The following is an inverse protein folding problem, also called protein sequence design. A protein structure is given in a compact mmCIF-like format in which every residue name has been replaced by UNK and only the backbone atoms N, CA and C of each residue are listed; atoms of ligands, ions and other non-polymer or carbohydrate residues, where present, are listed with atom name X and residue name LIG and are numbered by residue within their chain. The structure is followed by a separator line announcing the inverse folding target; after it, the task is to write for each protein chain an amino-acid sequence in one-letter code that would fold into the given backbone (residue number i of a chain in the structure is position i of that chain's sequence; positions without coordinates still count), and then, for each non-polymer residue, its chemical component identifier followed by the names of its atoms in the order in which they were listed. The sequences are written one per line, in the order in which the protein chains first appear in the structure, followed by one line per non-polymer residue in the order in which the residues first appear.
data_IF_389730146218
#
_entry.id   IF_389730146218
#
_cell.length_a   1.000
_cell.length_b   1.000
_cell.length_c   1.000
_cell.angle_alpha   90.00
_cell.angle_beta   90.00
_cell.angle_gamma   90.00
#
_symmetry.space_group_name_H-M   'P 1'
#
loop_
_entity.id
_entity.type
_entity.pdbx_description
1 polymer ?
#
# COMPACT_ATOMS: atom_id res chain seq x y z
N UNK A 1 -10.28 -22.73 49.05
CA UNK A 1 -9.98 -22.85 48.04
C UNK A 1 -8.36 -22.70 48.14
N UNK A 2 -7.45 -23.99 47.64
CA UNK A 2 -6.45 -23.99 47.34
C UNK A 2 -5.67 -23.83 46.02
N UNK A 3 -4.67 -22.77 46.02
CA UNK A 3 -4.52 -22.22 44.46
C UNK A 3 -3.24 -22.97 44.37
N UNK A 4 -3.63 -24.14 43.62
CA UNK A 4 -2.25 -25.14 43.29
C UNK A 4 -0.87 -24.32 42.51
N UNK A 5 -0.07 -24.18 43.20
CA UNK A 5 1.26 -23.35 42.12
C UNK A 5 2.00 -24.12 41.09
N UNK A 6 1.73 -23.51 39.86
CA UNK A 6 2.18 -24.21 38.85
C UNK A 6 3.57 -25.00 38.99
N UNK A 7 3.74 -26.27 39.05
CA UNK A 7 5.08 -26.98 39.08
C UNK A 7 6.02 -25.97 37.92
N UNK A 8 7.44 -26.33 38.16
CA UNK A 8 8.27 -25.79 37.72
C UNK A 8 8.74 -26.49 36.46
N UNK A 9 8.02 -27.33 36.08
CA UNK A 9 7.65 -27.72 34.27
C UNK A 9 6.55 -26.53 33.45
N UNK A 10 5.34 -26.50 34.54
CA UNK A 10 4.79 -25.64 33.82
C UNK A 10 5.11 -24.52 33.53
N UNK A 11 6.29 -23.93 34.52
CA UNK A 11 7.02 -22.03 33.87
C UNK A 11 7.50 -22.19 33.33
N UNK A 12 8.12 -23.45 32.94
CA UNK A 12 9.49 -23.45 31.85
C UNK A 12 8.86 -23.78 30.62
N UNK A 13 7.60 -24.13 30.06
CA UNK A 13 6.84 -24.47 29.33
C UNK A 13 6.03 -23.06 28.85
N UNK A 14 5.10 -22.51 29.94
CA UNK A 14 5.05 -21.46 29.67
C UNK A 14 5.95 -20.25 29.16
N UNK A 15 7.34 -19.81 29.35
CA UNK A 15 8.16 -19.06 29.36
C UNK A 15 8.77 -19.77 27.96
N UNK A 16 9.14 -20.89 27.57
CA UNK A 16 8.87 -21.25 26.10
C UNK A 16 8.24 -20.86 25.20
N UNK A 17 6.85 -20.75 25.60
CA UNK A 17 5.49 -20.34 24.74
C UNK A 17 5.49 -19.25 24.73
N UNK A 18 5.40 -18.17 25.59
CA UNK A 18 5.94 -16.85 25.68
C UNK A 18 7.45 -16.28 24.67
N UNK A 19 8.33 -17.03 24.83
CA UNK A 19 9.44 -16.56 23.78
C UNK A 19 9.31 -16.74 22.50
N UNK A 20 8.74 -17.94 22.25
CA UNK A 20 8.18 -18.47 20.55
C UNK A 20 7.53 -17.27 20.59
N UNK A 21 6.19 -17.01 21.58
CA UNK A 21 4.94 -16.17 20.94
C UNK A 21 5.54 -14.32 20.74
N UNK A 22 6.72 -14.42 21.38
CA UNK A 22 7.98 -13.31 21.09
C UNK A 22 8.35 -13.08 19.83
N UNK A 23 9.51 -14.35 19.68
CA UNK A 23 10.18 -14.36 18.49
C UNK A 23 9.47 -15.01 17.22
N UNK A 24 8.55 -15.90 16.89
CA UNK A 24 7.61 -16.47 15.99
C UNK A 24 6.45 -15.12 15.33
N UNK A 25 6.36 -14.47 16.09
CA UNK A 25 5.28 -13.47 15.53
C UNK A 25 5.66 -11.67 15.76
N UNK A 26 7.20 -11.90 16.00
CA UNK A 26 7.89 -10.74 14.96
C UNK A 26 9.33 -10.80 14.18
N UNK A 27 8.54 -11.47 13.34
CA UNK A 27 9.21 -10.93 11.94
C UNK A 27 9.29 -9.70 10.93
N UNK A 28 9.68 -8.93 11.47
CA UNK A 28 10.44 -7.59 11.23
C UNK A 28 9.69 -6.42 11.65
N UNK A 29 10.21 -5.53 11.71
CA UNK A 29 9.02 -4.26 11.99
C UNK A 29 8.50 -3.51 11.42
N UNK A 30 8.87 -4.37 9.64
CA UNK A 30 8.02 -3.98 8.73
C UNK A 30 6.17 -3.93 9.27
N UNK A 31 6.12 -5.10 9.21
CA UNK A 31 4.90 -6.01 9.26
C UNK A 31 4.45 -5.38 10.54
N UNK A 32 4.64 -4.65 11.31
CA UNK A 32 3.34 -4.22 12.56
C UNK A 32 2.80 -2.81 12.02
N UNK A 33 3.28 -2.52 11.09
CA UNK A 33 2.70 -1.32 10.26
C UNK A 33 1.82 -1.37 9.23
N UNK A 34 1.73 -3.42 9.13
CA UNK A 34 0.86 -4.03 8.11
C UNK A 34 -0.86 -4.37 9.37
N UNK A 35 -0.61 -4.03 10.30
CA UNK A 35 -1.75 -4.36 11.19
C UNK A 35 -3.00 -3.93 10.72
N UNK A 36 -4.47 -4.73 10.67
CA UNK A 36 -5.62 -3.99 10.34
C UNK A 36 -5.77 -1.94 10.73
N UNK A 37 -4.97 -2.11 11.95
CA UNK A 37 -5.78 -1.12 12.76
C UNK A 37 -4.83 0.37 12.59
N UNK A 38 -3.36 -0.08 11.61
CA UNK A 38 -2.50 0.78 11.93
C UNK A 38 -2.69 1.23 10.24
N UNK A 39 -2.72 0.08 9.24
CA UNK A 39 -2.82 0.62 7.57
C UNK A 39 -3.96 0.07 7.07
N UNK A 40 -4.97 0.93 7.38
CA UNK A 40 -6.20 1.46 6.31
C UNK A 40 -6.10 2.02 5.54
N UNK A 41 -4.90 2.64 4.92
CA UNK A 41 -4.55 3.17 3.72
C UNK A 41 -4.37 2.05 2.58
N UNK A 42 -4.83 2.79 1.45
CA UNK A 42 -4.38 2.11 0.25
C UNK A 42 -3.44 3.14 -0.46
N UNK A 43 -2.49 2.83 -1.01
CA UNK A 43 -1.31 3.86 -1.95
C UNK A 43 -0.52 2.77 -3.15
N UNK A 44 -1.17 3.91 -4.08
CA UNK A 44 -0.64 3.35 -5.47
C UNK A 44 0.59 4.16 -5.53
N UNK A 45 1.83 3.06 -6.48
CA UNK A 45 3.01 3.40 -7.01
C UNK A 45 2.96 3.26 -8.31
N UNK A 46 3.41 4.15 -8.78
CA UNK A 46 2.61 3.86 -10.50
C UNK A 46 3.84 4.73 -10.96
N UNK A 47 4.61 4.31 -12.13
CA UNK A 47 5.05 4.58 -13.43
C UNK A 47 4.52 5.24 -14.59
N UNK A 48 3.90 6.33 -15.03
CA UNK A 48 3.43 6.55 -15.83
C UNK A 48 3.89 7.35 -16.83
N UNK A 49 3.65 7.16 -18.44
CA UNK A 49 3.84 8.42 -19.52
C UNK A 49 2.51 8.67 -19.98
N UNK A 50 2.36 9.85 -20.16
CA UNK A 50 1.20 10.64 -20.98
C UNK A 50 1.82 11.00 -22.33
N UNK A 51 0.79 11.15 -23.32
CA UNK A 51 1.05 10.76 -24.53
C UNK A 51 0.21 12.39 -24.53
N UNK A 52 0.71 13.62 -25.63
CA UNK A 52 0.36 14.88 -26.19
C UNK A 52 1.06 15.18 -27.39
N UNK A 53 0.04 15.19 -28.54
CA UNK A 53 0.32 15.72 -30.22
C UNK A 53 1.56 14.47 -30.55
N UNK A 54 0.86 13.25 -30.03
CA UNK A 54 1.96 11.83 -30.13
C UNK A 54 3.14 12.73 -29.80
N UNK A 55 3.56 13.03 -28.66
CA UNK A 55 4.80 12.91 -27.90
C UNK A 55 4.66 12.49 -26.54
N UNK A 56 5.76 11.22 -26.24
CA UNK A 56 5.64 10.19 -24.77
C UNK A 56 6.44 11.88 -23.86
N UNK A 57 5.73 11.84 -22.67
CA UNK A 57 6.35 11.98 -21.70
C UNK A 57 6.17 11.50 -20.09
N UNK A 58 7.21 11.19 -19.24
CA UNK A 58 6.93 10.77 -17.83
C UNK A 58 5.85 11.72 -17.25
N UNK A 59 5.04 11.04 -16.63
CA UNK A 59 4.07 12.01 -15.47
C UNK A 59 4.33 11.44 -14.45
N UNK A 60 4.43 12.39 -13.36
CA UNK A 60 4.42 12.83 -11.93
C UNK A 60 3.05 13.43 -11.53
N UNK A 61 2.13 12.53 -10.92
CA UNK A 61 0.61 12.76 -10.56
C UNK A 61 0.59 13.70 -9.35
N UNK A 62 2.10 13.93 -8.65
CA UNK A 62 2.65 14.65 -7.59
C UNK A 62 2.38 16.01 -7.41
N UNK A 63 2.96 16.00 -8.69
CA UNK A 63 2.85 17.88 -9.15
C UNK A 63 1.72 17.84 -9.58
N UNK A 64 0.35 17.34 -9.25
CA UNK A 64 -0.83 17.92 -9.27
C UNK A 64 -1.51 18.05 -7.99
N UNK A 65 -1.00 17.75 -7.11
CA UNK A 65 -1.61 17.61 -5.73
C UNK A 65 -1.39 18.83 -5.22
N UNK A 66 -2.02 19.65 -4.22
CA UNK A 66 -1.41 20.96 -3.35
C UNK A 66 -0.54 19.89 -2.55
N UNK A 67 0.38 21.14 -2.36
CA UNK A 67 2.05 21.07 -1.17
C UNK A 67 0.99 20.11 0.07
N UNK A 68 1.68 19.31 0.58
CA UNK A 68 1.28 18.07 1.42
C UNK A 68 1.98 16.54 0.82
N UNK A 69 1.72 15.72 2.26
CA UNK A 69 1.91 13.92 1.65
C UNK A 69 0.58 13.75 1.63
N UNK A 70 0.29 12.92 0.38
CA UNK A 70 -0.89 12.16 -0.09
C UNK A 70 -0.85 10.81 0.28
N UNK A 71 -1.85 9.95 0.26
CA UNK A 71 -1.47 8.74 -0.17
C UNK A 71 -2.75 8.89 -0.98
N UNK A 72 -2.15 7.86 -2.62
CA UNK A 72 -3.51 8.05 -3.26
C UNK A 72 -3.38 5.99 -3.78
N UNK A 73 -4.92 5.64 -3.27
CA UNK A 73 -5.41 5.10 -3.48
C UNK A 73 -5.86 4.51 -5.07
N UNK A 74 -6.10 3.69 -5.49
CA UNK A 74 -6.86 3.31 -7.00
C UNK A 74 -7.71 4.62 -7.50
N UNK A 75 -8.76 5.04 -6.88
CA UNK A 75 -9.43 5.69 -6.74
C UNK A 75 -9.58 7.30 -7.38
N UNK A 76 -8.49 7.62 -6.32
CA UNK A 76 -7.70 9.47 -6.17
C UNK A 76 -6.86 8.99 -7.66
N UNK A 77 -6.13 7.81 -7.74
CA UNK A 77 -5.00 7.68 -8.83
C UNK A 77 -6.43 8.56 -10.53
N UNK A 78 -7.10 7.90 -10.64
CA UNK A 78 -8.09 7.60 -11.49
C UNK A 78 -8.57 9.32 -11.79
N UNK A 79 -8.98 10.08 -10.56
CA UNK A 79 -9.31 11.05 -10.57
C UNK A 79 -8.55 12.27 -11.32
N UNK A 80 -7.43 12.07 -10.83
CA UNK A 80 -6.27 12.54 -11.40
C UNK A 80 -6.08 12.34 -12.82
N UNK A 81 -5.92 11.18 -13.27
CA UNK A 81 -5.93 11.01 -14.63
C UNK A 81 -7.18 11.44 -15.51
N UNK A 82 -8.58 11.58 -14.44
CA UNK A 82 -9.61 12.10 -15.13
C UNK A 82 -9.02 13.74 -15.79
N UNK A 83 -8.61 13.84 -14.91
CA UNK A 83 -8.23 15.62 -14.42
C UNK A 83 -7.24 15.93 -15.84
N UNK A 84 -6.36 15.03 -15.54
CA UNK A 84 -5.44 15.49 -16.57
C UNK A 84 -5.96 15.34 -18.11
N UNK A 85 -6.66 14.60 -18.49
CA UNK A 85 -7.33 14.21 -19.65
C UNK A 85 -8.60 15.32 -20.16
N UNK A 86 -9.52 15.34 -19.40
CA UNK A 86 -10.13 16.43 -19.13
C UNK A 86 -9.72 17.98 -19.24
N UNK A 87 -8.81 17.91 -18.73
CA UNK A 87 -8.40 19.56 -19.58
C UNK A 87 -7.09 19.55 -20.42
N UNK A 88 -7.08 18.25 -21.26
CA UNK A 88 -6.64 18.28 -22.22
C UNK A 88 -4.58 18.62 -22.14
N UNK A 89 -4.14 17.96 -21.18
CA UNK A 89 -2.82 18.08 -20.76
C UNK A 89 -2.31 17.10 -21.68
N UNK A 90 -3.03 15.67 -21.77
CA UNK A 90 -2.51 14.50 -21.80
C UNK A 90 -4.24 14.05 -22.69
N UNK A 91 -3.45 13.55 -23.94
CA UNK A 91 -4.56 12.90 -24.54
C UNK A 91 -4.65 11.23 -24.08
N UNK A 92 -3.79 10.81 -23.57
CA UNK A 92 -3.77 9.09 -23.29
C UNK A 92 -2.43 9.29 -22.21
N UNK A 93 -2.61 8.45 -20.91
CA UNK A 93 -1.80 8.23 -20.53
C UNK A 93 -1.85 6.54 -20.22
N UNK A 94 -0.57 6.02 -20.21
CA UNK A 94 -0.43 4.66 -19.68
C UNK A 94 0.48 4.53 -18.61
N UNK A 95 0.54 3.32 -18.07
CA UNK A 95 1.82 2.44 -17.35
C UNK A 95 1.44 1.67 -16.48
N UNK A 96 2.23 1.30 -15.81
CA UNK A 96 2.38 0.12 -14.95
C UNK A 96 2.58 0.76 -13.12
N UNK A 97 1.98 -0.57 -12.32
CA UNK A 97 2.36 -0.12 -10.94
C UNK A 97 2.32 -1.14 -9.70
N UNK A 98 2.13 -0.87 -8.56
CA UNK A 98 1.95 -1.90 -7.49
C UNK A 98 0.58 -1.09 -6.39
N UNK A 99 -0.19 -1.70 -6.34
CA UNK A 99 -1.22 -0.82 -5.39
C UNK A 99 -0.71 -1.49 -3.81
N UNK A 100 -0.19 -1.08 -3.13
CA UNK A 100 0.14 -1.75 -1.41
C UNK A 100 -1.38 -1.55 -0.54
N UNK A 101 -1.87 -2.47 0.19
CA UNK A 101 -3.03 -2.37 0.71
C UNK A 101 -3.54 -3.38 1.85
N UNK A 102 -4.18 -3.56 2.54
CA UNK A 102 -4.40 -4.30 4.00
C UNK A 102 -4.18 -5.72 2.94
N UNK A 103 -4.22 -5.99 1.64
CA UNK A 103 -4.71 -7.14 1.22
C UNK A 103 -3.45 -8.31 1.03
N UNK A 104 -2.12 -7.13 0.94
CA UNK A 104 -1.47 -6.94 0.31
C UNK A 104 -0.50 -6.48 -1.09
N UNK A 105 0.67 -6.57 -1.92
CA UNK A 105 0.70 -6.00 -3.04
C UNK A 105 0.09 -6.29 -4.19
N UNK A 106 -0.78 -5.27 -5.06
CA UNK A 106 -1.45 -6.12 -5.88
C UNK A 106 -0.38 -5.50 -7.32
N UNK A 107 -0.28 -6.11 -8.41
CA UNK A 107 -0.42 -5.27 -9.75
C UNK A 107 -1.47 -3.82 -9.94
N UNK A 108 -0.94 -3.11 -10.95
CA UNK A 108 -1.65 -2.26 -11.24
C UNK A 108 -1.20 -1.69 -12.64
N UNK A 109 -2.00 -1.30 -14.01
CA UNK A 109 -1.87 -1.17 -15.14
C UNK A 109 -3.23 0.50 -15.34
N UNK A 110 -2.07 1.47 -15.40
CA UNK A 110 -3.14 2.91 -16.41
C UNK A 110 -2.96 2.19 -18.06
N UNK A 111 -4.12 1.68 -18.32
CA UNK A 111 -4.33 1.66 -20.09
C UNK A 111 -5.49 2.33 -20.69
N UNK A 112 -4.96 3.45 -21.92
CA UNK A 112 -5.89 4.10 -21.91
C UNK A 112 -6.59 5.39 -20.82
N UNK A 113 -5.70 5.48 -20.09
CA UNK A 113 -6.49 6.42 -18.87
C UNK A 113 -7.12 5.95 -17.91
N UNK A 114 -7.28 4.80 -18.47
CA UNK A 114 -8.09 3.84 -16.94
C UNK A 114 -6.98 3.31 -15.83
N UNK A 115 -7.63 2.61 -14.88
CA UNK A 115 -6.99 2.24 -13.86
C UNK A 115 -7.45 0.69 -13.46
N UNK A 116 -6.62 -0.31 -13.97
CA UNK A 116 -6.66 -1.48 -13.84
C UNK A 116 -6.34 -2.08 -13.07
N UNK A 117 -6.94 -3.26 -11.84
CA UNK A 117 -6.24 -3.89 -10.92
C UNK A 117 -6.51 -5.35 -11.44
#
# INVERSE_FOLDING_TARGET
MRESVPSAAQIVLTLALVAWMITGFTPLPGRWLRWKMFCRATFTIVQLTGTKDGQAEPVNIYDHLSPGSFILGPPQLQAILDHLTTSGRYDRIDGTGRVLSARGEQPVKVVASRVVL
#
